data_IF_523283121300
#
_entry.id   IF_523283121300
#
_cell.length_a   1.000
_cell.length_b   1.000
_cell.length_c   1.000
_cell.angle_alpha   90.00
_cell.angle_beta   90.00
_cell.angle_gamma   90.00
#
_symmetry.space_group_name_H-M   'P 1'
#
loop_
_entity.id
_entity.type
_entity.pdbx_description
1 polymer ?
#
# COMPACT_ATOMS: atom_id res chain seq x y z
N UNK A 1 -13.23 17.38 -22.61
CA UNK A 1 -14.40 16.73 -21.51
C UNK A 1 -14.99 15.93 -22.45
N UNK A 2 -15.12 14.78 -21.80
CA UNK A 2 -16.06 13.09 -21.99
C UNK A 2 -17.05 13.47 -22.47
N UNK A 3 -18.10 13.35 -23.51
CA UNK A 3 -19.00 13.92 -23.94
C UNK A 3 -19.79 12.28 -23.83
N UNK A 4 -21.32 12.62 -23.90
CA UNK A 4 -22.26 11.88 -23.86
C UNK A 4 -22.55 10.46 -24.91
N UNK A 5 -21.75 11.12 -25.87
CA UNK A 5 -21.49 10.22 -27.25
C UNK A 5 -20.42 9.52 -27.23
N UNK A 6 -19.33 10.26 -26.71
CA UNK A 6 -18.15 9.92 -26.92
C UNK A 6 -17.88 8.34 -25.69
N UNK A 7 -18.94 8.42 -24.55
CA UNK A 7 -18.99 7.31 -23.39
C UNK A 7 -19.84 6.16 -24.24
N UNK A 8 -21.02 7.10 -24.75
CA UNK A 8 -21.92 5.64 -25.39
C UNK A 8 -21.15 5.03 -26.73
N UNK A 9 -20.15 5.63 -27.46
CA UNK A 9 -19.31 5.07 -28.47
C UNK A 9 -18.38 3.91 -27.83
N UNK A 10 -17.44 4.40 -26.61
CA UNK A 10 -17.02 3.49 -25.97
C UNK A 10 -16.93 2.21 -25.41
N UNK A 11 -18.88 2.47 -24.83
CA UNK A 11 -19.56 1.44 -24.01
C UNK A 11 -19.56 0.49 -24.78
N UNK A 12 -19.99 1.01 -26.21
CA UNK A 12 -20.93 0.33 -27.19
C UNK A 12 -19.91 -0.72 -27.83
N UNK A 13 -18.62 -0.44 -28.15
CA UNK A 13 -17.16 -0.69 -28.74
C UNK A 13 -16.82 -2.28 -27.87
N UNK A 14 -17.32 -2.19 -26.47
CA UNK A 14 -16.83 -3.27 -25.16
C UNK A 14 -18.17 -3.88 -24.89
N UNK A 15 -19.45 -3.37 -25.42
CA UNK A 15 -20.65 -4.08 -25.08
C UNK A 15 -20.91 -3.86 -23.33
N UNK A 16 -20.68 -2.64 -23.29
CA UNK A 16 -21.06 -2.23 -21.86
C UNK A 16 -22.60 -0.93 -21.73
N UNK A 17 -22.87 -0.96 -22.56
CA UNK A 17 -24.62 -0.11 -22.83
C UNK A 17 -25.37 -0.01 -21.66
N UNK A 18 -25.29 -1.06 -21.27
CA UNK A 18 -26.41 -0.81 -20.01
C UNK A 18 -26.39 0.00 -18.88
N UNK A 19 -24.59 0.49 -18.68
CA UNK A 19 -24.21 1.72 -17.53
C UNK A 19 -25.14 3.00 -18.14
N UNK A 20 -25.26 3.32 -19.44
CA UNK A 20 -26.25 4.59 -19.74
C UNK A 20 -27.46 4.58 -19.62
N UNK A 21 -28.10 3.20 -18.93
CA UNK A 21 -29.21 2.95 -18.19
C UNK A 21 -30.24 4.19 -17.97
N UNK A 22 -29.49 4.63 -16.62
CA UNK A 22 -30.18 5.73 -15.99
C UNK A 22 -29.93 6.95 -16.34
N UNK A 23 -28.64 7.22 -17.60
CA UNK A 23 -28.23 8.26 -17.31
C UNK A 23 -28.94 9.62 -17.55
N UNK A 24 -29.91 9.57 -18.50
CA UNK A 24 -31.26 10.46 -18.40
C UNK A 24 -31.94 11.42 -17.25
N UNK A 25 -31.69 10.44 -16.26
CA UNK A 25 -32.96 10.33 -15.04
C UNK A 25 -31.42 11.31 -13.60
N UNK A 26 -30.43 11.39 -14.01
CA UNK A 26 -29.41 12.06 -13.53
C UNK A 26 -29.38 13.54 -13.09
N UNK A 27 -28.33 14.12 -12.27
CA UNK A 27 -28.28 15.43 -11.72
C UNK A 27 -26.87 15.54 -12.86
N UNK A 28 -27.19 17.27 -13.77
CA UNK A 28 -25.61 16.96 -14.08
C UNK A 28 -24.38 17.03 -13.25
N UNK A 29 -24.12 17.00 -11.75
CA UNK A 29 -23.76 16.23 -11.21
C UNK A 29 -23.31 15.12 -11.48
N UNK A 30 -24.10 14.15 -10.71
CA UNK A 30 -24.00 12.72 -11.39
C UNK A 30 -23.30 12.50 -12.56
N UNK A 31 -23.84 12.82 -13.60
CA UNK A 31 -23.60 12.71 -14.88
C UNK A 31 -22.08 13.14 -15.63
N UNK A 32 -21.30 14.34 -14.68
CA UNK A 32 -19.88 14.52 -14.65
C UNK A 32 -19.43 13.46 -14.07
N UNK A 33 -19.52 12.74 -13.36
CA UNK A 33 -19.09 12.14 -11.95
C UNK A 33 -18.93 10.26 -13.05
N UNK A 34 -20.14 10.40 -13.85
CA UNK A 34 -20.45 8.85 -14.55
C UNK A 34 -19.45 9.32 -16.16
N UNK A 35 -19.43 10.12 -16.64
CA UNK A 35 -18.64 10.32 -17.58
C UNK A 35 -17.23 10.36 -17.62
N UNK A 36 -16.49 10.69 -16.29
CA UNK A 36 -15.06 10.48 -15.91
C UNK A 36 -15.03 9.08 -15.10
N UNK A 37 -16.23 8.51 -14.98
CA UNK A 37 -15.59 7.17 -14.62
C UNK A 37 -15.47 6.66 -15.51
N UNK A 38 -16.25 6.63 -16.69
CA UNK A 38 -16.11 5.89 -18.39
C UNK A 38 -14.80 6.14 -18.97
N UNK A 39 -14.82 7.18 -18.80
CA UNK A 39 -13.35 8.24 -19.59
C UNK A 39 -11.83 7.28 -19.23
N UNK A 40 -12.11 6.94 -17.77
CA UNK A 40 -10.85 6.14 -17.08
C UNK A 40 -11.19 4.86 -17.00
N UNK A 41 -12.16 4.12 -17.43
CA UNK A 41 -11.83 2.99 -17.53
C UNK A 41 -10.51 2.42 -18.41
N UNK A 42 -9.96 1.19 -17.26
CA UNK A 42 -9.11 0.33 -18.39
C UNK A 42 -9.43 -0.86 -18.53
N UNK A 43 -9.56 -0.72 -19.78
CA UNK A 43 -10.57 -1.85 -20.84
C UNK A 43 -9.30 -2.88 -21.15
N UNK A 44 -8.04 -3.03 -20.93
CA UNK A 44 -7.23 -3.75 -21.06
C UNK A 44 -7.25 -4.54 -19.94
N UNK A 45 -7.96 -4.58 -18.64
CA UNK A 45 -7.69 -5.32 -17.53
C UNK A 45 -9.22 -6.84 -17.67
N UNK A 46 -10.09 -6.33 -18.81
CA UNK A 46 -11.43 -6.89 -18.52
C UNK A 46 -10.36 -8.18 -19.55
N UNK A 47 -9.61 -7.50 -20.37
CA UNK A 47 -9.21 -9.19 -21.08
C UNK A 47 -8.37 -10.02 -20.43
N UNK A 48 -8.37 -9.80 -19.32
CA UNK A 48 -7.32 -11.22 -18.36
C UNK A 48 -8.63 -11.66 -17.33
N UNK A 49 -9.83 -11.95 -17.69
CA UNK A 49 -10.67 -12.53 -17.14
C UNK A 49 -10.79 -13.74 -18.02
N UNK A 50 -10.96 -15.11 -17.32
CA UNK A 50 -10.28 -16.42 -17.40
C UNK A 50 -8.92 -16.64 -18.07
N UNK A 51 -8.30 -15.81 -17.79
CA UNK A 51 -7.18 -16.19 -18.61
C UNK A 51 -5.80 -16.51 -17.47
N UNK A 52 -6.49 -17.09 -15.91
CA UNK A 52 -5.87 -17.29 -15.10
C UNK A 52 -4.65 -18.74 -15.29
N UNK A 53 -3.47 -18.39 -15.89
CA UNK A 53 -2.34 -19.08 -15.31
C UNK A 53 -2.21 -18.66 -14.37
N UNK A 54 -2.10 -19.37 -13.43
CA UNK A 54 -1.12 -19.36 -12.04
C UNK A 54 0.06 -19.69 -12.32
N UNK A 55 1.00 -18.48 -12.62
CA UNK A 55 2.50 -18.58 -13.08
C UNK A 55 3.20 -19.79 -11.87
N UNK A 56 3.40 -21.18 -12.48
CA UNK A 56 4.39 -21.72 -11.76
C UNK A 56 5.64 -21.11 -11.23
N UNK A 57 5.23 -21.15 -9.88
CA UNK A 57 6.47 -20.33 -9.12
C UNK A 57 7.91 -21.30 -9.01
N UNK A 58 8.48 -20.37 -8.75
CA UNK A 58 10.60 -20.60 -9.18
C UNK A 58 10.66 -21.62 -8.14
N UNK A 59 12.22 -21.57 -7.95
CA UNK A 59 13.06 -22.13 -7.11
C UNK A 59 13.30 -20.81 -5.91
N UNK A 60 12.94 -21.31 -4.67
CA UNK A 60 12.80 -20.41 -3.58
C UNK A 60 14.28 -20.58 -2.86
N UNK A 61 15.43 -19.35 -2.83
CA UNK A 61 16.83 -19.30 -1.98
C UNK A 61 16.38 -18.00 -0.58
N UNK A 62 16.93 -17.92 0.07
CA UNK A 62 17.15 -16.95 1.28
C UNK A 62 17.43 -15.87 0.65
N UNK A 63 17.07 -14.77 0.66
CA UNK A 63 17.93 -13.09 0.25
C UNK A 63 18.70 -12.42 0.86
N UNK A 64 19.48 -11.61 0.28
CA UNK A 64 20.27 -11.17 0.91
C UNK A 64 19.43 -10.14 2.77
N UNK A 65 20.37 -10.17 3.43
CA UNK A 65 19.54 -9.76 4.38
C UNK A 65 20.71 -9.39 5.22
N UNK A 66 20.25 -7.87 6.14
CA UNK A 66 21.04 -7.41 7.08
C UNK A 66 20.51 -8.13 8.52
N UNK A 67 20.59 -8.80 9.81
CA UNK A 67 20.40 -9.36 10.95
C UNK A 67 20.81 -7.32 11.98
N UNK A 68 19.77 -8.17 12.83
CA UNK A 68 20.04 -7.07 14.02
C UNK A 68 21.24 -6.64 14.92
N UNK A 69 22.03 -8.41 14.88
CA UNK A 69 23.65 -8.20 15.24
C UNK A 69 24.25 -7.47 13.96
N UNK A 70 24.08 -7.69 12.97
CA UNK A 70 25.26 -7.07 11.94
C UNK A 70 24.53 -5.36 11.95
N UNK A 71 23.64 -5.03 11.81
CA UNK A 71 23.03 -3.81 12.11
C UNK A 71 23.76 -3.14 13.10
N UNK A 72 23.56 -3.62 14.54
CA UNK A 72 23.86 -3.20 15.33
C UNK A 72 25.74 -3.30 15.68
N UNK A 73 26.56 -3.59 14.52
CA UNK A 73 27.72 -3.35 14.36
C UNK A 73 28.05 -2.51 13.32
N UNK A 74 27.15 -2.49 12.34
CA UNK A 74 27.20 -1.43 11.51
C UNK A 74 26.57 0.12 11.63
N UNK A 75 26.04 0.01 12.73
CA UNK A 75 24.71 0.96 13.02
C UNK A 75 25.28 2.41 12.59
N UNK A 76 26.37 3.10 12.99
CA UNK A 76 27.46 3.98 12.66
C UNK A 76 27.98 4.46 11.12
N UNK A 77 27.77 3.41 10.49
CA UNK A 77 28.27 3.37 9.19
C UNK A 77 26.91 3.28 8.12
N UNK A 78 25.84 2.83 8.43
CA UNK A 78 24.08 3.02 7.94
C UNK A 78 24.03 4.30 8.71
N UNK A 79 23.72 4.36 9.70
CA UNK A 79 23.37 6.09 10.09
C UNK A 79 23.89 7.29 9.35
N UNK A 80 25.44 7.19 8.85
CA UNK A 80 25.79 8.38 8.51
C UNK A 80 25.35 8.61 7.24
N UNK A 81 25.45 7.64 6.41
CA UNK A 81 24.86 6.98 4.97
C UNK A 81 23.43 7.79 4.99
N UNK A 82 23.09 7.23 5.36
CA UNK A 82 21.21 7.53 5.36
C UNK A 82 20.77 8.94 5.70
N UNK A 83 21.36 9.07 6.88
CA UNK A 83 21.45 10.58 7.40
C UNK A 83 21.79 12.02 6.13
N UNK A 84 23.11 11.20 5.75
CA UNK A 84 23.69 12.67 4.50
C UNK A 84 22.25 12.18 3.22
N UNK A 85 21.59 10.91 3.10
CA UNK A 85 20.53 10.94 1.93
C UNK A 85 19.42 11.88 2.41
N UNK A 86 19.29 11.74 3.29
CA UNK A 86 18.15 12.57 4.06
C UNK A 86 18.31 14.38 4.04
N UNK A 87 19.68 14.24 4.62
CA UNK A 87 20.18 16.24 4.25
C UNK A 87 20.10 16.57 2.80
N UNK A 88 20.38 15.33 2.27
CA UNK A 88 20.46 16.07 0.45
C UNK A 88 18.90 16.24 -0.10
N UNK A 89 18.04 15.39 0.68
CA UNK A 89 16.31 16.16 0.05
C UNK A 89 16.31 14.51 -0.76
N UNK A 90 16.97 13.44 -0.59
CA UNK A 90 16.95 12.32 -1.57
C UNK A 90 16.09 11.56 -1.11
N UNK A 91 15.36 11.77 -0.15
CA UNK A 91 14.28 10.43 0.76
C UNK A 91 12.64 11.15 0.56
N UNK A 92 12.12 10.45 0.23
CA UNK A 92 10.88 10.86 0.40
C UNK A 92 10.14 9.95 1.28
N UNK A 93 8.94 9.66 1.56
CA UNK A 93 7.92 9.03 2.41
C UNK A 93 6.57 9.14 1.82
N UNK A 94 5.82 7.78 1.60
CA UNK A 94 4.40 7.91 1.19
C UNK A 94 4.03 6.97 2.10
N UNK A 95 2.89 7.64 2.46
CA UNK A 95 1.70 7.09 3.43
C UNK A 95 0.71 6.19 2.50
N UNK A 96 0.60 4.80 2.59
CA UNK A 96 -0.81 4.26 2.14
C UNK A 96 -1.89 4.29 3.03
N UNK A 97 -2.92 5.39 2.77
CA UNK A 97 -4.00 5.94 3.68
C UNK A 97 -5.37 5.64 2.75
N UNK A 98 -5.20 4.91 1.61
CA UNK A 98 -6.57 4.97 0.77
C UNK A 98 -7.36 4.15 1.36
N UNK A 99 -7.20 3.16 2.90
CA UNK A 99 -8.49 2.71 3.57
C UNK A 99 -9.23 3.10 4.53
N UNK A 100 -10.55 2.67 4.92
CA UNK A 100 -11.57 2.69 5.36
C UNK A 100 -11.30 2.07 6.72
N UNK A 101 -11.57 2.60 7.91
CA UNK A 101 -11.76 2.04 9.58
C UNK A 101 -12.56 0.53 9.73
N UNK A 102 -13.62 0.43 8.16
CA UNK A 102 -14.86 -0.28 8.80
C UNK A 102 -15.05 -1.44 9.54
N UNK A 103 -13.24 -1.95 9.06
CA UNK A 103 -13.09 -3.28 10.17
C UNK A 103 -12.94 -3.34 11.70
N UNK A 104 -13.02 -1.82 11.97
CA UNK A 104 -12.92 -1.26 13.24
C UNK A 104 -14.05 -0.61 13.74
N UNK A 105 -15.22 -1.36 12.81
CA UNK A 105 -16.70 -0.47 13.32
C UNK A 105 -16.29 0.95 13.40
N UNK A 106 -15.40 1.43 12.45
CA UNK A 106 -15.05 2.88 12.24
C UNK A 106 -15.34 3.53 10.98
N UNK A 107 -16.24 4.53 10.71
CA UNK A 107 -17.10 5.06 9.68
C UNK A 107 -15.62 6.32 8.64
N UNK A 108 -14.59 6.23 9.56
CA UNK A 108 -13.57 7.30 8.97
C UNK A 108 -12.65 6.73 8.31
N UNK A 109 -11.81 7.74 7.87
CA UNK A 109 -10.50 6.59 7.46
C UNK A 109 -9.36 5.99 8.48
N UNK A 110 -8.99 4.79 8.54
CA UNK A 110 -8.39 4.50 9.14
C UNK A 110 -7.49 5.13 10.48
N UNK A 111 -6.95 6.01 9.53
CA UNK A 111 -5.74 6.92 10.20
C UNK A 111 -6.69 7.76 11.17
N UNK A 112 -7.53 8.32 11.06
CA UNK A 112 -8.63 8.91 12.03
C UNK A 112 -8.88 8.10 13.00
N UNK A 113 -8.74 6.81 13.34
CA UNK A 113 -8.92 5.87 14.90
C UNK A 113 -8.11 6.06 16.14
N UNK A 114 -8.79 6.70 16.89
CA UNK A 114 -8.12 6.98 18.35
C UNK A 114 -7.87 5.65 18.80
N UNK A 115 -6.33 5.62 19.40
CA UNK A 115 -5.93 4.55 20.01
C UNK A 115 -5.59 4.75 21.23
N UNK A 116 -5.79 5.89 21.80
CA UNK A 116 -5.77 6.55 23.00
C UNK A 116 -6.67 6.13 24.31
N UNK A 117 -6.36 6.41 25.59
CA UNK A 117 -6.80 5.82 26.81
C UNK A 117 -7.14 7.12 27.95
N UNK A 118 -5.79 7.38 28.09
CA UNK A 118 -5.55 8.68 28.92
C UNK A 118 -6.17 9.88 28.13
N UNK A 119 -5.94 9.64 27.14
CA UNK A 119 -5.53 11.08 25.99
C UNK A 119 -5.82 11.13 24.33
N UNK A 120 -6.34 11.88 23.76
CA UNK A 120 -6.61 11.22 22.53
C UNK A 120 -5.07 11.00 21.61
N UNK A 121 -4.73 9.94 21.15
CA UNK A 121 -4.04 9.27 20.09
C UNK A 121 -4.78 8.90 19.34
N UNK A 122 -4.47 9.71 17.72
CA UNK A 122 -4.75 8.89 16.57
C UNK A 122 -3.67 8.24 16.25
N UNK A 123 -3.58 7.07 15.00
CA UNK A 123 -2.93 6.64 13.97
C UNK A 123 -2.22 7.00 13.47
N UNK A 124 -2.62 8.44 12.68
CA UNK A 124 -2.13 9.36 12.26
C UNK A 124 -1.06 9.87 12.96
N UNK A 125 -1.58 10.43 14.05
CA UNK A 125 -0.06 10.91 15.18
C UNK A 125 0.73 10.21 15.71
N UNK A 126 0.59 8.98 15.63
CA UNK A 126 1.75 7.88 15.80
C UNK A 126 2.75 7.88 14.74
N UNK A 127 2.30 8.08 13.91
CA UNK A 127 3.11 7.37 12.21
C UNK A 127 4.15 9.06 12.09
N UNK A 128 3.44 9.78 12.39
CA UNK A 128 3.74 11.56 11.89
C UNK A 128 4.51 11.53 13.16
N UNK A 129 4.82 11.37 14.43
CA UNK A 129 4.95 11.48 15.60
C UNK A 129 6.53 10.51 15.64
N UNK A 130 6.25 9.24 14.84
CA UNK A 130 7.21 8.70 14.19
C UNK A 130 8.79 9.09 13.38
N UNK A 131 7.59 10.04 12.18
CA UNK A 131 8.52 10.31 11.11
C UNK A 131 9.54 11.75 11.62
N UNK A 132 8.84 12.25 12.92
CA UNK A 132 9.19 13.31 13.54
C UNK A 132 10.17 13.24 13.78
N UNK A 133 10.54 11.76 14.72
CA UNK A 133 11.88 11.66 15.16
C UNK A 133 12.92 11.82 14.54
N UNK A 134 12.80 11.29 13.25
CA UNK A 134 13.44 11.25 11.92
C UNK A 134 14.24 12.71 11.51
N UNK A 135 13.02 13.70 11.54
CA UNK A 135 13.19 14.68 11.14
C UNK A 135 13.91 15.72 12.14
N UNK A 136 13.83 15.54 13.62
CA UNK A 136 14.60 15.93 14.43
C UNK A 136 16.13 15.27 14.13
N UNK A 137 15.98 14.24 13.97
CA UNK A 137 17.55 13.27 13.54
C UNK A 137 18.35 13.88 12.46
N UNK A 138 17.93 13.59 11.88
CA UNK A 138 18.37 14.58 10.10
C UNK A 138 18.54 16.09 10.18
N UNK A 139 17.83 16.83 10.94
CA UNK A 139 17.69 18.35 11.37
C UNK A 139 17.02 19.04 9.98
N UNK A 140 15.86 17.93 9.31
CA UNK A 140 14.99 18.49 8.15
C UNK A 140 13.78 17.47 8.12
N UNK A 141 12.85 18.61 7.30
CA UNK A 141 11.75 17.81 6.83
C UNK A 141 11.66 16.43 5.87
N UNK A 142 10.75 15.44 6.34
CA UNK A 142 11.14 14.72 4.93
C UNK A 142 9.64 15.29 3.67
N UNK A 143 10.29 14.94 2.66
CA UNK A 143 8.88 15.11 1.57
C UNK A 143 8.13 13.68 1.75
N UNK A 144 6.43 13.81 2.40
CA UNK A 144 6.17 13.02 2.81
C UNK A 144 4.28 13.56 1.96
N UNK A 145 4.36 12.42 1.13
CA UNK A 145 2.88 12.28 0.16
C UNK A 145 2.14 11.63 1.10
N UNK A 146 0.75 11.51 0.86
CA UNK A 146 0.19 10.82 2.06
C UNK A 146 -0.97 10.38 0.31
N UNK A 147 -1.25 9.19 0.27
CA UNK A 147 -2.07 8.20 -0.24
C UNK A 147 -3.46 8.24 0.07
N UNK A 148 -4.48 8.80 -0.40
CA UNK A 148 -6.11 8.57 -0.22
C UNK A 148 -6.69 7.61 -0.93
N UNK A 149 -7.87 7.76 -1.12
CA UNK A 149 -9.31 7.03 -1.61
C UNK A 149 -10.28 8.48 -2.53
N UNK A 150 -10.90 8.54 -3.54
CA UNK A 150 -11.63 9.29 -3.73
C UNK A 150 -12.94 9.29 -2.44
N UNK A 151 -13.41 8.05 -1.33
CA UNK A 151 -14.20 8.08 -0.94
C UNK A 151 -13.83 8.58 0.77
N UNK A 152 -12.76 9.13 0.81
CA UNK A 152 -11.54 9.10 2.19
C UNK A 152 -10.61 10.55 1.90
N UNK A 153 -10.36 11.29 0.83
CA UNK A 153 -9.49 12.22 0.69
C UNK A 153 -9.51 13.20 1.41
N UNK A 154 -10.83 14.12 1.17
CA UNK A 154 -11.76 15.60 2.12
C UNK A 154 -11.56 14.95 3.39
N UNK A 155 -11.93 13.86 3.61
CA UNK A 155 -11.89 13.53 5.26
C UNK A 155 -10.27 13.32 5.95
N UNK A 156 -9.72 13.31 5.26
CA UNK A 156 -7.82 12.68 5.37
C UNK A 156 -7.54 14.27 5.75
N UNK A 157 -7.69 15.22 4.65
CA UNK A 157 -7.03 16.24 4.24
C UNK A 157 -7.66 17.34 5.09
N UNK A 158 -8.84 17.36 5.71
CA UNK A 158 -9.52 18.15 6.97
C UNK A 158 -9.38 17.84 8.14
N UNK A 159 -8.77 16.70 8.40
CA UNK A 159 -8.24 16.15 9.89
C UNK A 159 -6.87 16.33 10.20
N UNK A 160 -6.12 16.45 9.13
CA UNK A 160 -4.50 16.88 8.83
C UNK A 160 -4.17 18.60 9.55
N UNK A 161 -5.35 19.52 8.84
CA UNK A 161 -5.94 20.45 9.10
C UNK A 161 -6.43 20.92 10.07
N UNK A 162 -6.97 20.02 10.53
CA UNK A 162 -8.04 20.31 12.25
C UNK A 162 -6.71 19.80 13.14
N UNK A 163 -6.16 19.54 12.92
CA UNK A 163 -4.83 18.97 14.04
C UNK A 163 -3.51 19.46 13.77
N UNK A 164 -3.26 20.88 13.10
CA UNK A 164 -2.02 21.61 12.60
C UNK A 164 -1.40 20.24 11.96
N UNK A 165 -1.16 19.71 11.45
CA UNK A 165 -0.59 18.50 10.88
C UNK A 165 0.46 17.52 11.54
N UNK A 166 -0.28 17.53 13.06
CA UNK A 166 0.13 17.26 14.36
C UNK A 166 1.48 17.64 14.56
N UNK A 167 2.08 18.85 14.28
CA UNK A 167 3.20 19.21 14.12
C UNK A 167 4.41 18.92 13.44
N UNK A 168 4.09 18.71 12.21
CA UNK A 168 4.54 17.84 10.80
C UNK A 168 4.50 19.69 10.15
N UNK A 169 5.61 20.28 8.63
CA UNK A 169 5.32 21.27 8.39
C UNK A 169 4.47 21.20 7.00
N UNK A 170 3.10 21.49 7.05
CA UNK A 170 2.65 21.45 5.84
C UNK A 170 2.81 21.40 4.51
N UNK A 171 3.99 22.74 3.98
CA UNK A 171 4.73 22.75 3.07
C UNK A 171 5.37 21.09 2.40
N UNK A 172 5.84 20.61 3.30
CA UNK A 172 6.41 19.09 2.91
C UNK A 172 5.40 18.32 3.04
N UNK A 173 3.84 18.13 3.09
CA UNK A 173 2.60 17.53 3.03
C UNK A 173 2.22 17.16 1.22
N UNK A 174 1.96 16.41 0.72
CA UNK A 174 1.14 16.55 -0.63
C UNK A 174 0.24 15.41 -0.77
N UNK A 175 -0.95 15.27 -0.99
CA UNK A 175 -1.97 14.07 -1.11
C UNK A 175 -2.12 14.13 -2.31
N UNK A 176 -2.32 12.75 -3.06
CA UNK A 176 -3.01 12.22 -4.11
C UNK A 176 -3.83 11.07 -3.71
N UNK A 177 -4.90 10.80 -4.96
CA UNK A 177 -5.76 10.11 -4.56
C UNK A 177 -5.73 8.70 -5.52
N UNK A 178 -5.78 7.48 -5.00
CA UNK A 178 -5.32 6.41 -5.56
C UNK A 178 -6.06 6.33 -7.08
N UNK A 179 -5.59 5.30 -7.74
CA UNK A 179 -6.81 4.68 -8.95
C UNK A 179 -8.25 4.01 -8.28
N UNK A 180 -8.67 3.84 -9.22
CA UNK A 180 -9.75 3.04 -8.97
C UNK A 180 -10.05 2.48 -10.12
N UNK A 181 -10.16 0.50 -9.84
CA UNK A 181 -10.35 -0.14 -10.78
C UNK A 181 -12.09 -0.62 -11.01
N UNK A 182 -12.71 -0.95 -12.15
CA UNK A 182 -13.99 -1.12 -12.20
C UNK A 182 -14.28 -3.00 -11.81
N UNK A 183 -15.19 -2.94 -11.25
CA UNK A 183 -15.58 -4.19 -11.30
C UNK A 183 -16.66 -4.82 -12.24
N UNK A 184 -16.01 -5.84 -12.13
CA UNK A 184 -17.25 -6.64 -13.46
C UNK A 184 -18.27 -7.91 -12.99
N UNK A 185 -19.21 -8.16 -13.25
CA UNK A 185 -19.69 -9.42 -13.35
C UNK A 185 -18.64 -10.61 -13.96
N UNK A 186 -19.40 -12.27 -13.48
CA UNK A 186 -18.51 -13.12 -14.58
C UNK A 186 -18.34 -13.16 -15.60
N UNK A 187 -19.61 -12.08 -16.68
CA UNK A 187 -19.54 -12.00 -17.69
C UNK A 187 -18.69 -10.52 -18.52
N UNK A 188 -18.07 -10.47 -17.14
CA UNK A 188 -17.04 -9.14 -17.70
C UNK A 188 -18.22 -7.74 -17.56
N UNK A 189 -19.44 -8.08 -17.72
CA UNK A 189 -20.40 -6.79 -17.38
C UNK A 189 -19.87 -5.47 -15.93
N UNK A 190 -19.98 -4.29 -16.57
CA UNK A 190 -19.40 -3.56 -15.85
C UNK A 190 -20.52 -3.20 -14.27
N UNK A 191 -20.27 -3.43 -13.15
CA UNK A 191 -21.33 -3.54 -11.75
C UNK A 191 -21.99 -1.98 -11.31
N UNK A 192 -23.00 -1.97 -11.25
CA UNK A 192 -23.06 -0.69 -10.78
C UNK A 192 -23.37 -0.09 -9.11
N UNK A 193 -22.85 0.46 -8.68
CA UNK A 193 -23.01 0.42 -6.94
C UNK A 193 -24.45 1.41 -6.48
N UNK A 194 -24.43 2.41 -7.99
CA UNK A 194 -25.93 3.19 -7.67
C UNK A 194 -26.49 3.66 -8.83
N UNK A 195 -27.15 4.11 -9.04
CA UNK A 195 -27.52 5.02 -10.68
C UNK A 195 -26.67 5.98 -10.98
N UNK A 196 -25.94 5.64 -11.81
CA UNK A 196 -24.92 6.72 -11.94
C UNK A 196 -24.11 6.33 -11.98
N UNK A 197 -23.43 5.00 -11.28
CA UNK A 197 -22.30 5.42 -10.26
C UNK A 197 -21.67 3.58 -10.64
N UNK A 198 -20.87 3.78 -11.37
CA UNK A 198 -19.53 2.37 -11.15
C UNK A 198 -19.53 1.78 -9.89
N UNK A 199 -19.75 0.43 -9.88
CA UNK A 199 -18.84 -0.27 -8.48
C UNK A 199 -17.14 -0.35 -8.93
N UNK A 200 -16.86 0.28 -7.63
CA UNK A 200 -15.21 0.73 -8.00
C UNK A 200 -14.74 -0.23 -6.74
N UNK A 201 -13.56 0.03 -6.92
CA UNK A 201 -12.29 -0.99 -5.86
C UNK A 201 -11.04 0.12 -6.29
N UNK A 202 -10.31 0.09 -5.11
CA UNK A 202 -9.24 0.63 -4.95
C UNK A 202 -8.43 -0.57 -6.25
N UNK A 203 -6.88 -0.47 -6.97
CA UNK A 203 -6.48 -0.96 -7.89
C UNK A 203 -5.32 -1.49 -7.22
N UNK A 204 -5.33 -2.19 -6.07
CA UNK A 204 -4.47 -2.45 -5.24
C UNK A 204 -3.42 -1.67 -4.36
N UNK A 205 -2.80 -2.57 -3.49
CA UNK A 205 -1.55 -1.85 -3.12
C UNK A 205 -0.61 -1.13 -3.80
N UNK A 206 0.18 -2.01 -4.95
CA UNK A 206 0.98 -1.95 -5.92
C UNK A 206 0.71 -0.52 -6.64
N UNK A 207 -0.55 0.02 -6.88
CA UNK A 207 -1.07 0.70 -7.82
C UNK A 207 -0.32 2.27 -7.24
N UNK A 208 -0.06 2.73 -6.44
CA UNK A 208 0.38 3.78 -5.22
C UNK A 208 1.38 4.60 -6.15
N UNK A 209 2.31 4.26 -7.29
CA UNK A 209 2.91 4.99 -8.08
C UNK A 209 2.87 5.58 -9.09
N UNK A 210 1.99 4.66 -9.87
CA UNK A 210 1.01 5.12 -11.01
C UNK A 210 0.43 6.05 -10.81
N UNK A 211 -0.43 6.03 -9.97
CA UNK A 211 -1.38 7.28 -9.14
C UNK A 211 -0.77 8.62 -8.71
N UNK A 212 0.42 8.33 -8.18
CA UNK A 212 1.40 9.10 -8.21
C UNK A 212 2.06 10.09 -9.25
N UNK A 213 1.94 9.30 -10.08
CA UNK A 213 2.66 9.89 -11.61
C UNK A 213 1.25 10.10 -12.45
N UNK A 214 0.15 10.14 -12.45
CA UNK A 214 -1.20 10.51 -13.07
C UNK A 214 -1.71 11.80 -12.46
N UNK A 215 -0.94 11.67 -10.59
CA UNK A 215 -1.25 12.80 -10.04
C UNK A 215 -0.45 14.17 -10.49
N UNK A 216 0.95 13.90 -11.14
CA UNK A 216 1.83 14.67 -11.66
C UNK A 216 3.06 14.99 -10.54
N UNK A 217 2.92 14.30 -9.57
CA UNK A 217 3.85 14.17 -8.26
C UNK A 217 5.57 13.78 -9.01
N UNK A 218 5.69 13.23 -9.68
CA UNK A 218 7.10 11.95 -9.93
C UNK A 218 7.78 13.86 -10.42
N UNK A 219 7.11 14.56 -11.07
CA UNK A 219 7.78 16.13 -11.54
C UNK A 219 8.56 16.69 -9.72
N UNK A 220 7.25 16.51 -8.96
CA UNK A 220 7.61 17.23 -8.01
C UNK A 220 9.23 16.21 -7.34
N UNK A 221 8.70 15.05 -7.00
CA UNK A 221 9.75 14.26 -6.73
C UNK A 221 11.03 14.82 -7.26
N UNK A 222 11.17 14.48 -8.59
CA UNK A 222 12.39 14.96 -9.31
C UNK A 222 12.96 17.00 -8.75
N UNK A 223 11.91 17.57 -8.66
CA UNK A 223 12.41 18.99 -8.54
C UNK A 223 13.03 19.23 -7.04
N UNK A 224 12.67 18.09 -6.33
CA UNK A 224 13.14 18.19 -5.03
C UNK A 224 14.19 17.35 -5.12
N UNK A 225 15.00 16.46 -6.13
CA UNK A 225 16.17 15.95 -6.53
C UNK A 225 15.96 14.40 -5.63
N UNK A 226 14.92 14.48 -5.05
CA UNK A 226 14.37 12.74 -4.49
C UNK A 226 15.05 11.37 -5.44
N UNK A 227 15.78 10.25 -4.78
CA UNK A 227 16.25 9.51 -5.34
C UNK A 227 15.76 8.02 -4.95
N UNK A 228 14.82 8.20 -3.85
CA UNK A 228 14.37 7.36 -3.26
C UNK A 228 13.19 7.26 -2.48
N UNK A 229 12.20 6.52 -2.26
CA UNK A 229 10.61 6.41 -1.53
C UNK A 229 10.39 5.47 -0.43
N UNK A 230 10.16 6.21 0.61
CA UNK A 230 9.82 4.82 1.84
C UNK A 230 7.98 4.83 1.73
N UNK A 231 8.44 3.49 1.36
CA UNK A 231 6.70 3.71 1.62
C UNK A 231 6.17 2.96 2.63
N UNK A 232 5.29 3.25 3.42
CA UNK A 232 4.48 2.50 4.57
C UNK A 232 2.59 2.23 4.42
N UNK A 233 2.52 1.34 4.83
CA UNK A 233 0.78 0.93 5.90
C UNK A 233 0.51 2.30 6.82
N UNK A 234 -0.66 2.61 6.59
CA UNK A 234 -1.15 3.06 7.92
C UNK A 234 -1.44 2.54 8.69
N UNK A 235 -1.55 1.23 9.15
CA UNK A 235 -1.69 0.33 10.32
C UNK A 235 -0.84 0.28 11.18
N UNK A 236 0.31 -0.12 11.12
CA UNK A 236 1.52 -0.14 12.05
C UNK A 236 1.74 1.14 12.55
N UNK A 237 1.42 1.20 14.20
CA UNK A 237 1.56 2.28 15.33
C UNK A 237 2.99 2.63 15.20
N UNK A 238 3.47 1.28 15.35
CA UNK A 238 4.92 1.47 15.51
C UNK A 238 6.30 1.55 15.02
N UNK A 239 6.09 1.40 13.51
CA UNK A 239 6.79 1.40 12.63
C UNK A 239 7.72 2.75 12.35
N UNK A 240 8.88 2.60 12.59
CA UNK A 240 10.20 3.65 11.56
C UNK A 240 10.20 4.03 10.55
N UNK A 241 9.40 5.47 9.42
CA UNK A 241 9.86 5.66 8.76
C UNK A 241 10.71 6.74 8.00
N UNK A 242 11.44 6.66 7.02
CA UNK A 242 12.74 7.11 6.74
C UNK A 242 13.74 6.84 7.23
N UNK A 243 13.82 6.10 8.03
CA UNK A 243 14.78 5.25 9.31
C UNK A 243 16.09 5.72 8.47
N UNK A 244 17.18 6.23 9.12
CA UNK A 244 18.38 6.82 8.79
C UNK A 244 18.82 5.17 8.58
N UNK A 245 18.67 4.26 9.45
CA UNK A 245 19.98 3.06 9.52
C UNK A 245 19.42 2.39 8.41
N UNK A 246 18.18 2.28 8.02
CA UNK A 246 17.74 1.17 7.19
C UNK A 246 18.19 1.65 5.54
N UNK A 247 17.69 3.14 5.46
CA UNK A 247 18.13 4.11 4.13
C UNK A 247 19.63 3.76 3.98
N UNK A 248 20.52 3.69 5.34
CA UNK A 248 21.96 3.75 4.67
C UNK A 248 22.22 2.27 4.63
N UNK A 249 22.04 1.27 5.04
CA UNK A 249 22.10 -0.29 4.74
C UNK A 249 21.63 -0.68 3.63
N UNK A 250 20.66 0.05 3.24
CA UNK A 250 20.03 -0.38 1.72
C UNK A 250 20.89 0.30 0.42
N UNK A 251 21.32 1.54 0.94
CA UNK A 251 22.44 2.25 -0.20
C UNK A 251 24.00 1.88 0.16
N UNK A 252 24.29 1.65 1.13
CA UNK A 252 25.75 1.22 1.07
C UNK A 252 25.56 -0.10 0.65
N UNK A 253 24.52 -0.98 0.80
CA UNK A 253 24.66 -2.49 0.15
C UNK A 253 24.46 -2.30 -1.39
N UNK A 254 24.20 -1.16 -1.83
CA UNK A 254 24.18 -1.09 -3.07
C UNK A 254 22.92 -1.94 -3.90
N UNK A 255 21.78 -1.91 -3.02
CA UNK A 255 20.27 -2.40 -3.19
C UNK A 255 19.79 -1.47 -3.94
N UNK A 256 18.61 -2.00 -5.16
CA UNK A 256 17.49 -0.83 -5.75
C UNK A 256 16.19 -0.69 -4.70
N UNK A 257 16.00 -2.06 -3.56
CA UNK A 257 14.98 -1.76 -2.84
C UNK A 257 15.81 -2.28 -1.48
N UNK A 258 14.94 -1.57 -0.56
CA UNK A 258 15.28 -2.81 0.97
C UNK A 258 13.81 -2.63 1.28
N UNK A 259 13.31 -3.92 2.08
CA UNK A 259 12.29 -4.43 2.77
C UNK A 259 12.35 -4.56 4.47
N UNK A 260 11.85 -3.48 5.13
CA UNK A 260 11.82 -3.58 6.53
C UNK A 260 11.59 -5.23 6.99
N UNK A 261 11.76 -5.99 7.46
CA UNK A 261 11.41 -7.92 7.81
C UNK A 261 11.21 -7.78 9.43
N UNK A 262 10.39 -8.32 9.77
CA UNK A 262 10.53 -9.52 11.23
C UNK A 262 10.82 -11.09 11.03
N UNK A 263 11.11 -11.18 12.10
CA UNK A 263 11.73 -12.47 12.01
C UNK A 263 10.25 -13.32 12.30
N UNK A 264 10.01 -14.14 11.17
CA UNK A 264 8.99 -15.12 11.36
C UNK A 264 9.07 -16.31 12.82
N UNK A 265 8.44 -16.73 13.51
CA UNK A 265 8.83 -16.83 15.13
C UNK A 265 8.37 -18.74 14.82
N UNK A 266 7.06 -18.87 14.34
CA UNK A 266 6.35 -20.53 14.09
C UNK A 266 6.44 -20.48 12.64
N UNK A 267 6.57 -21.63 12.23
CA UNK A 267 6.30 -22.43 10.75
C UNK A 267 4.80 -21.58 10.12
N UNK A 268 3.89 -21.45 10.97
CA UNK A 268 2.29 -21.53 10.66
C UNK A 268 2.05 -20.09 10.90
N UNK A 269 3.25 -19.15 11.37
CA UNK A 269 2.79 -17.58 11.41
C UNK A 269 2.26 -17.56 9.70
N UNK A 270 1.00 -16.98 9.57
CA UNK A 270 0.30 -16.31 8.51
C UNK A 270 1.12 -14.49 8.01
N UNK A 271 2.21 -14.99 7.31
CA UNK A 271 2.90 -13.99 6.96
C UNK A 271 3.28 -13.98 5.71
N UNK A 272 3.69 -13.20 4.64
CA UNK A 272 4.58 -13.17 3.79
C UNK A 272 6.37 -12.67 3.82
N UNK A 273 6.54 -13.65 3.21
CA UNK A 273 8.20 -13.82 3.53
C UNK A 273 9.18 -13.13 1.92
N UNK A 274 9.76 -12.48 2.71
CA UNK A 274 10.85 -12.06 1.63
C UNK A 274 11.83 -12.82 1.29
N UNK A 275 12.15 -13.45 -0.23
CA UNK A 275 12.70 -14.51 -0.83
C UNK A 275 13.36 -13.88 -2.14
N UNK A 276 14.16 -15.12 -2.21
CA UNK A 276 14.61 -14.97 -3.50
C UNK A 276 13.86 -15.96 -4.60
N UNK A 277 13.38 -15.74 -5.84
CA UNK A 277 12.44 -16.51 -6.37
C UNK A 277 13.17 -16.92 -7.50
N UNK A 278 14.17 -17.66 -8.25
CA UNK A 278 15.15 -18.17 -9.36
C UNK A 278 16.22 -16.66 -9.45
N UNK A 279 16.44 -16.53 -8.18
CA UNK A 279 17.71 -15.31 -7.78
C UNK A 279 17.17 -13.71 -7.79
N UNK A 280 15.66 -13.67 -8.33
CA UNK A 280 15.15 -12.24 -8.49
C UNK A 280 14.72 -12.12 -6.60
N UNK A 281 14.30 -11.10 -6.22
CA UNK A 281 13.57 -10.71 -5.15
C UNK A 281 12.19 -10.96 -5.10
N UNK A 282 11.27 -11.79 -4.16
CA UNK A 282 10.04 -12.40 -4.37
C UNK A 282 9.48 -11.94 -2.80
N UNK A 283 7.81 -11.99 -2.92
CA UNK A 283 7.21 -11.94 -1.57
C UNK A 283 6.47 -13.91 -1.83
N UNK A 284 6.68 -14.38 -1.08
CA UNK A 284 6.14 -15.71 -1.37
C UNK A 284 4.75 -15.57 0.32
N UNK A 285 3.66 -15.54 -0.36
CA UNK A 285 2.41 -15.03 0.78
C UNK A 285 2.19 -16.53 1.15
N UNK A 286 1.89 -16.93 2.79
CA UNK A 286 1.45 -17.99 3.64
C UNK A 286 0.79 -19.20 3.16
N UNK A 287 -0.27 -18.60 2.01
CA UNK A 287 -0.82 -20.07 1.31
C UNK A 287 -0.34 -20.31 0.16
N UNK A 288 0.84 -19.41 -0.43
CA UNK A 288 1.55 -20.44 -1.37
C UNK A 288 2.89 -21.28 -0.75
N UNK A 289 3.33 -21.09 -0.01
CA UNK A 289 4.38 -21.63 1.12
C UNK A 289 3.79 -23.53 1.08
N UNK A 290 4.83 -23.99 0.63
CA UNK A 290 5.18 -25.65 0.86
C UNK A 290 5.50 -25.46 2.55
N UNK A 291 4.78 -27.24 3.21
CA UNK A 291 5.20 -26.92 4.06
C UNK A 291 6.29 -27.48 4.30
N UNK A 292 7.34 -27.96 3.62
CA UNK A 292 8.78 -27.91 3.70
C UNK A 292 9.45 -26.64 3.39
N UNK A 293 8.98 -25.84 2.84
CA UNK A 293 9.49 -24.25 2.84
C UNK A 293 9.20 -23.63 4.02
N UNK A 294 8.37 -23.80 4.90
CA UNK A 294 7.90 -23.17 6.07
C UNK A 294 8.85 -23.57 7.55
N UNK A 295 9.00 -25.03 7.42
CA UNK A 295 9.43 -25.45 8.54
C UNK A 295 11.02 -25.85 8.28
N UNK A 296 11.38 -25.19 6.84
CA UNK A 296 12.78 -25.03 6.47
C UNK A 296 13.56 -24.52 7.92
N UNK A 297 14.61 -25.16 8.11
CA UNK A 297 15.67 -24.67 9.11
C UNK A 297 17.22 -24.11 8.64
N UNK A 298 17.45 -23.52 9.21
CA UNK A 298 19.42 -23.09 9.03
C UNK A 298 19.94 -23.82 9.93
N UNK A 299 21.32 -24.01 9.66
CA UNK A 299 22.13 -24.75 10.52
C UNK A 299 22.03 -24.68 12.11
N UNK A 300 21.55 -23.43 12.71
CA UNK A 300 21.67 -22.93 14.42
C UNK A 300 20.44 -23.38 14.56
N UNK A 301 19.48 -24.23 13.48
CA UNK A 301 18.33 -24.62 14.05
C UNK A 301 17.09 -23.49 14.12
N UNK A 302 17.20 -22.28 13.20
CA UNK A 302 16.22 -21.40 13.38
C UNK A 302 15.64 -21.74 11.97
N UNK A 303 14.64 -20.83 11.56
CA UNK A 303 13.62 -20.94 10.71
C UNK A 303 14.72 -20.75 9.29
N UNK A 304 14.85 -21.50 8.34
CA UNK A 304 15.58 -20.80 6.96
C UNK A 304 15.05 -19.63 6.70
N UNK A 305 13.82 -19.65 5.70
CA UNK A 305 12.65 -18.74 5.86
C UNK A 305 12.19 -17.89 6.47
N UNK A 306 12.75 -16.69 7.03
CA UNK A 306 12.21 -16.19 8.25
C UNK A 306 11.94 -14.55 7.97
N UNK A 307 12.11 -14.16 7.13
CA UNK A 307 11.80 -12.89 6.65
C UNK A 307 10.59 -11.79 6.46
N UNK A 308 10.12 -11.53 7.31
CA UNK A 308 8.42 -11.72 7.20
C UNK A 308 8.21 -10.28 6.84
N UNK A 309 7.66 -9.82 6.07
CA UNK A 309 7.29 -8.63 5.30
C UNK A 309 6.31 -7.98 6.22
N UNK A 310 6.58 -6.49 6.80
CA UNK A 310 5.91 -5.77 7.39
C UNK A 310 5.28 -4.34 6.57
N UNK A 311 5.07 -4.52 4.95
CA UNK A 311 4.79 -3.43 4.48
C UNK A 311 5.50 -1.79 4.60
N UNK A 312 6.70 -2.01 4.84
CA UNK A 312 7.53 -0.71 4.71
C UNK A 312 9.06 -1.12 4.24
N UNK A 313 8.90 -0.44 3.20
CA UNK A 313 9.88 -0.46 1.93
C UNK A 313 10.57 0.88 1.01
N UNK A 314 11.53 0.32 0.96
CA UNK A 314 12.41 1.80 0.25
C UNK A 314 12.49 1.21 -0.86
N UNK A 315 12.01 1.84 -1.96
CA UNK A 315 12.64 1.88 -3.38
C UNK A 315 13.17 2.86 -4.63
N UNK A 316 14.21 2.54 -5.21
CA UNK A 316 14.92 3.35 -6.24
C UNK A 316 13.86 4.45 -6.96
N UNK A 317 13.80 5.27 -7.17
CA UNK A 317 12.58 6.00 -7.78
C UNK A 317 13.24 5.85 -9.47
N UNK A 318 14.63 5.91 -9.74
CA UNK A 318 14.77 5.35 -11.19
C UNK A 318 13.77 4.18 -11.63
N UNK A 319 14.51 3.27 -10.55
CA UNK A 319 13.38 1.30 -10.97
C UNK A 319 11.91 1.88 -11.42
N UNK A 320 11.45 2.41 -10.30
CA UNK A 320 10.13 2.76 -10.18
C UNK A 320 9.26 3.76 -11.60
N UNK A 321 10.13 4.19 -11.73
CA UNK A 321 9.64 5.16 -13.28
C UNK A 321 10.13 4.29 -14.35
N UNK A 322 10.60 3.14 -14.20
CA UNK A 322 11.10 2.19 -15.26
C UNK A 322 9.69 0.75 -15.11
N UNK A 323 9.29 0.76 -13.80
CA UNK A 323 8.10 -0.04 -13.30
C UNK A 323 6.98 0.18 -13.85
N UNK A 324 6.71 1.63 -13.68
CA UNK A 324 5.44 2.09 -14.19
C UNK A 324 5.31 2.11 -15.66
N UNK A 325 6.28 2.22 -16.31
CA UNK A 325 6.41 2.33 -17.74
C UNK A 325 6.05 0.93 -18.87
N UNK A 326 6.64 -0.01 -17.90
CA UNK A 326 6.44 -1.75 -18.55
C UNK A 326 5.68 -2.31 -17.79
N UNK A 327 4.16 -2.27 -17.50
CA UNK A 327 2.96 -2.55 -17.41
C UNK A 327 3.18 -3.68 -16.25
N UNK A 328 2.71 -3.23 -14.93
CA UNK A 328 2.43 -4.58 -13.62
C UNK A 328 1.78 -5.53 -13.75
N UNK A 329 1.87 -6.47 -13.17
CA UNK A 329 0.71 -7.84 -13.27
C UNK A 329 -0.87 -7.21 -12.76
N UNK A 330 -1.44 -7.78 -13.42
CA UNK A 330 -2.67 -7.12 -12.61
C UNK A 330 -3.78 -8.68 -12.16
N UNK A 331 -3.92 -8.71 -11.12
CA UNK A 331 -3.98 -9.71 -10.12
C UNK A 331 -6.04 -9.46 -10.34
N UNK A 332 -6.60 -11.02 -11.08
CA UNK A 332 -8.02 -10.87 -10.91
C UNK A 332 -8.54 -11.79 -9.92
N UNK A 333 -9.35 -11.57 -8.81
CA UNK A 333 -9.86 -11.60 -7.80
C UNK A 333 -11.20 -11.68 -7.76
N UNK A 334 -12.03 -12.82 -7.64
CA UNK A 334 -12.96 -13.03 -7.50
C UNK A 334 -13.77 -12.95 -5.61
N UNK A 335 -14.53 -11.54 -5.67
CA UNK A 335 -15.10 -10.89 -4.81
C UNK A 335 -16.98 -11.05 -4.50
N UNK A 336 -17.23 -10.98 -3.25
CA UNK A 336 -18.95 -10.45 -2.93
C UNK A 336 -18.64 -8.73 -3.49
N UNK A 337 -19.59 -8.39 -4.40
CA UNK A 337 -19.18 -7.13 -4.83
C UNK A 337 -20.88 -6.19 -4.65
N UNK A 338 -21.31 -5.54 -3.89
CA UNK A 338 -22.47 -4.87 -3.55
C UNK A 338 -22.69 -4.26 -5.41
N UNK A 339 -24.05 -3.82 -5.88
CA UNK A 339 -24.48 -3.55 -6.81
C UNK A 339 -25.96 -3.28 -6.93
N UNK A 340 -26.68 -2.68 -7.74
CA UNK A 340 -27.89 -2.43 -8.02
C UNK A 340 -28.40 -3.38 -9.53
N UNK A 341 -29.49 -3.79 -9.11
CA UNK A 341 -30.05 -5.32 -9.95
C UNK A 341 -30.87 -4.42 -11.34
N UNK A 342 -31.59 -5.09 -12.29
CA UNK A 342 -31.69 -4.93 -13.73
C UNK A 342 -32.84 -3.63 -13.33
N UNK A 343 -33.74 -3.52 -12.15
CA UNK A 343 -34.66 -3.04 -11.65
C UNK A 343 -33.96 -1.36 -10.90
N UNK A 344 -33.10 -1.64 -10.69
CA UNK A 344 -32.13 -0.42 -9.89
C UNK A 344 -31.95 -0.67 -8.40
N UNK A 345 -32.37 -1.84 -7.70
CA UNK A 345 -32.73 -2.15 -6.33
C UNK A 345 -31.00 -2.81 -5.71
N UNK A 346 -31.02 -2.02 -4.64
CA UNK A 346 -29.65 -2.72 -4.02
C UNK A 346 -29.24 -3.52 -3.62
N UNK A 347 -28.35 -4.52 -4.00
CA UNK A 347 -28.12 -5.89 -4.20
C UNK A 347 -26.76 -5.94 -2.99
N UNK A 348 -27.14 -7.00 -2.05
CA UNK A 348 -25.88 -7.50 -1.02
C UNK A 348 -25.41 -8.68 -1.18
N UNK A 349 -24.55 -9.28 -2.30
CA UNK A 349 -24.64 -10.78 -2.63
C UNK A 349 -24.05 -11.44 -1.25
N UNK A 350 -24.89 -12.98 -1.03
CA UNK A 350 -24.13 -14.06 -0.28
C UNK A 350 -22.86 -14.55 -0.39
N UNK A 351 -22.49 -14.62 -1.89
CA UNK A 351 -21.44 -15.80 -2.76
C UNK A 351 -20.55 -14.86 -3.46
N UNK A 352 -19.47 -14.97 -3.99
CA UNK A 352 -19.17 -14.06 -4.86
C UNK A 352 -19.83 -13.70 -5.91
N UNK A 353 -19.75 -12.58 -6.89
CA UNK A 353 -20.82 -12.52 -7.93
C UNK A 353 -20.17 -11.55 -9.18
N UNK A 354 -18.46 -11.37 -9.05
CA UNK A 354 -17.74 -10.96 -9.93
C UNK A 354 -16.10 -10.93 -9.78
N UNK A 355 -15.25 -9.90 -10.55
CA UNK A 355 -14.19 -10.07 -10.35
C UNK A 355 -13.61 -8.53 -9.95
N UNK A 356 -12.70 -7.95 -9.39
CA UNK A 356 -11.58 -7.14 -8.88
C UNK A 356 -10.54 -7.03 -9.65
N UNK A 357 -9.73 -6.55 -9.80
CA UNK A 357 -8.47 -6.23 -10.38
C UNK A 357 -7.06 -5.37 -9.64
N UNK A 358 -6.55 -6.06 -9.69
CA UNK A 358 -5.88 -5.66 -7.69
C UNK A 358 -4.09 -5.26 -8.28
N UNK A 359 -3.36 -4.27 -8.37
CA UNK A 359 -1.95 -4.38 -8.64
C UNK A 359 -1.39 -4.63 -6.98
N UNK A 360 -0.64 -5.43 -7.02
CA UNK A 360 -0.09 -6.14 -5.56
C UNK A 360 1.91 -5.25 -5.38
N UNK A 361 1.93 -4.77 -4.24
CA UNK A 361 3.45 -4.38 -4.06
C UNK A 361 4.30 -5.59 -3.54
N UNK A 362 4.17 -6.39 -4.27
CA UNK A 362 5.04 -7.81 -4.19
C UNK A 362 5.39 -7.78 -5.82
N UNK A 363 4.38 -7.86 -6.82
CA UNK A 363 5.28 -7.92 -7.74
C UNK A 363 6.01 -6.37 -8.39
N UNK A 364 6.15 -5.33 -7.53
CA UNK A 364 6.86 -4.09 -7.73
C UNK A 364 8.06 -4.73 -6.89
N UNK A 365 8.16 -5.44 -5.94
CA UNK A 365 9.39 -5.62 -5.41
C UNK A 365 10.09 -7.05 -6.10
N UNK A 366 9.13 -7.57 -7.12
CA UNK A 366 9.62 -8.78 -8.04
C UNK A 366 10.63 -8.09 -8.74
N UNK A 367 9.98 -6.73 -9.57
CA UNK A 367 11.07 -5.82 -10.83
C UNK A 367 11.60 -5.66 -10.54
N UNK A 368 12.19 -5.87 -9.35
CA UNK A 368 13.41 -4.49 -8.84
C UNK A 368 14.98 -5.87 -8.92
N UNK A 369 15.82 -5.13 -9.54
CA UNK A 369 16.88 -6.26 -9.44
C UNK A 369 17.43 -6.69 -8.47
N UNK A 370 17.70 -5.78 -6.91
CA UNK A 370 17.72 -6.21 -5.64
C UNK A 370 17.19 -5.86 -4.67
N UNK A 371 16.80 -6.63 -3.37
CA UNK A 371 16.01 -6.43 -2.51
C UNK A 371 16.61 -6.74 -0.99
N UNK A 372 17.08 -5.69 -0.72
CA UNK A 372 17.24 -5.79 0.93
C UNK A 372 16.78 -6.16 2.07
N UNK A 373 16.60 -7.54 2.64
CA UNK A 373 15.82 -7.82 3.81
C UNK A 373 16.20 -7.13 5.28
N UNK A 374 15.76 -5.78 5.58
CA UNK A 374 15.94 -4.98 6.61
C UNK A 374 15.86 -5.77 7.87
N UNK A 375 16.54 -6.42 8.88
CA UNK A 375 15.55 -7.25 10.18
C UNK A 375 15.22 -6.07 11.45
N UNK A 376 14.26 -5.78 11.43
CA UNK A 376 14.07 -4.86 12.65
C UNK A 376 13.00 -5.30 14.18
N UNK A 377 13.66 -5.32 15.30
CA UNK A 377 12.59 -5.46 16.50
C UNK A 377 11.01 -5.84 16.40
N UNK A 378 10.03 -6.57 16.41
CA UNK A 378 9.10 -6.90 16.36
C UNK A 378 8.22 -5.52 17.46
N UNK A 379 8.85 -6.01 18.59
CA UNK A 379 8.40 -5.05 19.89
C UNK A 379 8.28 -3.99 19.39
N UNK A 380 9.04 -3.48 18.66
CA UNK A 380 9.55 -1.79 18.65
C UNK A 380 9.10 -1.19 17.05
N UNK A 381 8.94 -1.91 16.21
CA UNK A 381 8.64 -1.58 14.91
C UNK A 381 7.35 -2.71 14.62
N UNK A 382 7.12 -3.59 15.15
CA UNK A 382 5.95 -3.77 14.20
C UNK A 382 4.41 -4.18 15.25
N UNK A 383 3.51 -3.38 15.29
CA UNK A 383 2.26 -3.05 15.99
C UNK A 383 1.03 -2.71 15.30
N UNK A 384 0.68 -3.73 14.16
CA UNK A 384 -0.26 -3.64 13.02
C UNK A 384 -1.81 -3.68 13.38
N UNK A 385 -2.01 -2.48 13.47
CA UNK A 385 -4.23 -2.78 13.99
C UNK A 385 -4.83 -3.52 12.84
N UNK A 386 -5.29 -4.21 12.89
CA UNK A 386 -6.28 -4.92 11.97
C UNK A 386 -7.34 -5.32 12.24
N UNK A 387 -7.50 -5.53 13.29
CA UNK A 387 -9.06 -5.77 14.42
C UNK A 387 -9.13 -5.26 15.39
N UNK A 388 -10.19 -5.10 16.26
CA UNK A 388 -10.33 -4.39 16.87
C UNK A 388 -9.61 -5.08 18.24
N UNK A 389 -9.93 -6.48 18.49
CA UNK A 389 -9.01 -7.33 19.75
C UNK A 389 -8.28 -8.54 18.85
N UNK A 390 -7.68 -9.02 19.83
CA UNK A 390 -6.87 -10.29 19.19
C UNK A 390 -5.37 -10.15 19.06
N UNK A 391 -5.05 -11.23 17.50
CA UNK A 391 -3.58 -10.98 16.84
C UNK A 391 -3.85 -9.33 16.01
N UNK A 392 -3.23 -8.85 15.88
CA UNK A 392 -3.07 -7.63 14.68
C UNK A 392 -4.06 -6.73 15.49
N UNK A 393 -4.31 -6.50 16.80
CA UNK A 393 -5.92 -5.75 16.72
C UNK A 393 -4.84 -3.95 17.83
N UNK A 394 -6.20 -3.51 17.92
CA UNK A 394 -6.03 -2.21 19.11
C UNK A 394 -5.30 -2.53 20.17
N UNK A 395 -6.39 -3.61 20.97
CA UNK A 395 -5.18 -4.27 22.30
C UNK A 395 -3.90 -4.38 21.98
N UNK A 396 -3.49 -5.40 21.04
CA UNK A 396 -1.99 -5.85 21.11
C UNK A 396 -1.29 -3.96 20.42
N UNK A 397 -1.64 -3.53 19.62
CA UNK A 397 -1.04 -2.06 19.32
C UNK A 397 -0.54 -1.22 20.47
N UNK A 398 -2.24 -1.03 21.43
CA UNK A 398 -1.48 -0.35 23.02
C UNK A 398 -1.04 -1.16 23.70
N UNK A 399 -0.33 -2.48 23.88
CA UNK A 399 0.12 -2.61 24.78
C UNK A 399 2.00 -2.72 24.10
N UNK A 400 2.22 -2.92 22.84
CA UNK A 400 3.29 -2.83 22.30
C UNK A 400 3.63 -1.29 22.29
N UNK A 401 2.59 -0.24 21.95
CA UNK A 401 2.98 1.46 22.07
C UNK A 401 3.59 1.74 23.77
N UNK A 402 2.38 1.07 24.65
CA UNK A 402 2.74 0.98 26.57
C UNK A 402 4.66 0.89 26.44
N UNK A 403 4.96 -0.32 25.59
CA UNK A 403 6.34 -1.23 25.91
C UNK A 403 7.37 0.21 25.29
N UNK A 404 7.06 0.89 24.37
CA UNK A 404 7.36 1.89 23.41
C UNK A 404 7.52 2.73 24.25
N UNK A 405 6.90 3.38 25.53
CA UNK A 405 7.01 4.84 25.75
C UNK A 405 6.26 5.48 25.35
N UNK A 406 5.28 5.29 24.84
CA UNK A 406 3.81 5.94 24.58
C UNK A 406 2.88 6.16 25.43
N UNK A 407 2.84 7.55 26.14
CA UNK A 407 1.12 7.42 26.86
C UNK A 407 0.32 7.10 25.96
N UNK A 408 -0.94 6.37 26.35
CA UNK A 408 -2.18 6.53 25.53
C UNK A 408 -3.69 7.21 26.53
#
# INVERSE_FOLDING_TARGET
MFTKEQAINVLRENKQEHVMKYFDELTAENQKELLNQIENINWSDFKLIGGGDSAKRGEFSVPPAVEISEIEKRHDEFEAVGLEALKKGEVAAVLLAGGMGTRLGFDLPKGCFNVGETRELYIFQCLINNLMDVVKQAGCFIPLYIMTSEKNDQTTRSFFEEHDYFGYNPEYVQYFIQDMACAVDYDGKLLLEEKGRLATSPNGNGGWYASMVKAGLDKDLKAKGVKWINIFAVDNVCQRIADPVFVGATIAGGFQAGSKVVRKVDPQEKMGLLCLEDGKPSIVEYYEMSDEMAEAKAEDGSLLYKYGVILNYLFSLEKLDEIVNNNMLVHVVEKKIAHIDAEGNKVSPEQPNGYKFELLVLDMVHMMDSNLAFEVDRVREFAPIKNLHGVDSVDSAKELLKKNGVTL
#
